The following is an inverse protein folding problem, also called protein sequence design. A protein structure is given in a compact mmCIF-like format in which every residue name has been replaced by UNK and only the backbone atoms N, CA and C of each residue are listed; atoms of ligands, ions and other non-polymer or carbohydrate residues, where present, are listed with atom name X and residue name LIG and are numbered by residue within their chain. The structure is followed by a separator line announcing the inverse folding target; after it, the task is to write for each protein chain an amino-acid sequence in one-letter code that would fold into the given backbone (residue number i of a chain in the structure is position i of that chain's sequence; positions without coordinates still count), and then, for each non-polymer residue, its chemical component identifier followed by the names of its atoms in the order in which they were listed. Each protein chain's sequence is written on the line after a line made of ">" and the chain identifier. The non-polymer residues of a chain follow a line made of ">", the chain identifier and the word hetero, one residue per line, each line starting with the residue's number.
data_IF_643743888727
#
_entry.id   IF_643743888727
#
_cell.length_a   1.000
_cell.length_b   1.000
_cell.length_c   1.000
_cell.angle_alpha   90.00
_cell.angle_beta   90.00
_cell.angle_gamma   90.00
#
_symmetry.space_group_name_H-M   'P 1'
#
loop_
_entity.id
_entity.type
_entity.pdbx_description
1 polymer ?
#
# COMPACT_ATOMS: atom_id res chain seq x y z
N UNK A 1 -66.83 -31.34 -43.68
CA UNK A 1 -66.52 -31.50 -42.85
C UNK A 1 -65.23 -30.43 -42.69
N UNK A 2 -65.41 -28.92 -42.40
CA UNK A 2 -64.20 -28.46 -42.27
C UNK A 2 -63.49 -28.32 -40.61
N UNK A 3 -62.29 -29.10 -40.43
CA UNK A 3 -61.78 -28.69 -39.01
C UNK A 3 -61.03 -27.48 -38.90
N UNK A 4 -61.76 -26.75 -38.22
CA UNK A 4 -61.26 -25.02 -37.64
C UNK A 4 -60.25 -25.43 -36.68
N UNK A 5 -59.43 -24.24 -37.38
CA UNK A 5 -57.82 -24.32 -36.47
C UNK A 5 -58.02 -23.11 -35.60
N UNK A 6 -57.62 -23.68 -34.25
CA UNK A 6 -57.35 -22.91 -33.34
C UNK A 6 -56.57 -21.40 -33.13
N UNK A 7 -56.89 -20.52 -32.89
CA UNK A 7 -55.92 -19.58 -32.56
C UNK A 7 -54.63 -19.54 -31.55
N UNK A 8 -52.86 -19.23 -32.46
CA UNK A 8 -52.40 -19.46 -31.40
C UNK A 8 -52.47 -18.43 -30.61
N UNK A 9 -52.03 -18.78 -29.54
CA UNK A 9 -52.12 -17.92 -28.55
C UNK A 9 -51.21 -16.74 -28.78
N UNK A 10 -51.16 -15.44 -28.24
CA UNK A 10 -50.40 -14.14 -28.18
C UNK A 10 -49.11 -14.47 -26.84
N UNK A 11 -47.60 -14.08 -27.47
CA UNK A 11 -46.91 -14.57 -26.84
C UNK A 11 -47.14 -13.22 -25.53
N UNK A 12 -46.35 -14.07 -24.34
CA UNK A 12 -46.62 -12.78 -23.18
C UNK A 12 -45.92 -11.55 -23.41
N UNK A 13 -46.81 -10.70 -23.48
CA UNK A 13 -45.31 -8.97 -24.12
C UNK A 13 -44.76 -9.09 -22.13
N UNK A 14 -43.77 -8.36 -22.73
CA UNK A 14 -42.40 -8.55 -21.33
C UNK A 14 -42.94 -7.37 -20.40
N UNK A 15 -42.83 -7.75 -19.39
CA UNK A 15 -43.02 -6.64 -18.56
C UNK A 15 -42.29 -5.21 -18.60
N UNK A 16 -42.66 -3.83 -18.59
CA UNK A 16 -42.29 -2.46 -18.99
C UNK A 16 -41.51 -2.65 -18.03
N UNK A 17 -40.11 -2.38 -18.39
CA UNK A 17 -39.45 -1.83 -17.39
C UNK A 17 -39.77 -0.99 -16.23
N UNK A 18 -39.17 -1.77 -15.01
CA UNK A 18 -39.65 -0.96 -13.91
C UNK A 18 -39.05 0.51 -13.98
N UNK A 19 -39.90 1.45 -13.31
CA UNK A 19 -39.76 2.78 -13.72
C UNK A 19 -38.65 2.62 -12.35
N UNK A 20 -37.43 3.37 -13.29
CA UNK A 20 -36.53 3.40 -12.06
C UNK A 20 -36.62 4.70 -11.21
N UNK A 21 -36.87 4.59 -10.03
CA UNK A 21 -37.08 5.26 -9.24
C UNK A 21 -36.06 6.54 -8.87
N UNK A 22 -36.64 8.22 -9.21
CA UNK A 22 -36.44 9.33 -9.52
C UNK A 22 -35.20 9.46 -7.88
N UNK A 23 -33.86 9.74 -8.24
CA UNK A 23 -33.17 10.43 -7.55
C UNK A 23 -33.67 10.86 -6.95
N UNK A 24 -33.37 11.77 -5.08
CA UNK A 24 -33.81 12.75 -4.82
C UNK A 24 -32.40 13.38 -5.16
N UNK A 25 -32.81 15.12 -4.71
CA UNK A 25 -31.61 16.10 -4.48
C UNK A 25 -30.61 15.80 -4.01
N UNK A 26 -30.43 15.16 -2.68
CA UNK A 26 -29.34 14.49 -1.73
C UNK A 26 -28.26 13.15 -2.88
N UNK A 27 -29.27 11.78 -3.15
CA UNK A 27 -28.81 11.32 -3.67
C UNK A 27 -27.96 11.91 -4.98
N UNK A 28 -28.58 12.47 -5.85
CA UNK A 28 -27.76 13.61 -6.96
C UNK A 28 -26.66 13.87 -6.75
N UNK A 29 -26.64 14.78 -5.81
CA UNK A 29 -25.26 16.02 -5.10
C UNK A 29 -24.48 15.08 -4.74
N UNK A 30 -24.69 14.29 -3.74
CA UNK A 30 -24.07 12.56 -3.41
C UNK A 30 -23.28 12.15 -3.91
N UNK A 31 -24.14 11.77 -5.56
CA UNK A 31 -23.16 10.74 -6.70
C UNK A 31 -22.55 11.62 -7.62
N UNK A 32 -22.66 13.13 -7.83
CA UNK A 32 -21.90 14.13 -8.45
C UNK A 32 -20.59 14.14 -7.26
N UNK A 33 -20.68 14.42 -6.05
CA UNK A 33 -19.42 14.29 -5.33
C UNK A 33 -18.61 13.23 -5.87
N UNK A 34 -19.52 11.67 -5.28
CA UNK A 34 -18.53 10.72 -5.14
C UNK A 34 -17.84 10.18 -5.97
N UNK A 35 -18.49 10.48 -7.81
CA UNK A 35 -18.01 10.22 -8.87
C UNK A 35 -16.46 11.47 -9.25
N UNK A 36 -16.78 12.57 -8.90
CA UNK A 36 -16.21 13.61 -8.91
C UNK A 36 -14.65 13.43 -8.38
N UNK A 37 -14.96 12.96 -6.76
CA UNK A 37 -13.85 12.53 -5.97
C UNK A 37 -12.75 11.97 -6.34
N UNK A 38 -13.73 10.50 -6.71
CA UNK A 38 -13.44 9.25 -7.32
C UNK A 38 -12.28 9.60 -8.18
N UNK A 39 -12.97 10.07 -9.16
CA UNK A 39 -12.10 10.05 -10.80
C UNK A 39 -10.76 11.26 -10.02
N UNK A 40 -11.00 12.18 -9.52
CA UNK A 40 -9.80 12.94 -9.35
C UNK A 40 -8.55 12.90 -8.50
N UNK A 41 -8.92 11.54 -7.56
CA UNK A 41 -8.21 10.46 -6.70
C UNK A 41 -7.36 9.80 -7.31
N UNK A 42 -8.32 8.67 -8.01
CA UNK A 42 -7.62 7.81 -8.61
C UNK A 42 -7.00 8.12 -10.09
N UNK A 43 -7.17 9.62 -10.66
CA UNK A 43 -6.57 9.51 -11.61
C UNK A 43 -4.89 10.06 -11.56
N UNK A 44 -4.10 9.45 -12.75
CA UNK A 44 -4.62 9.17 -14.20
C UNK A 44 -4.86 7.59 -13.72
N UNK A 45 -5.20 6.74 -13.08
CA UNK A 45 -4.48 5.19 -12.72
C UNK A 45 -5.82 4.42 -13.61
N UNK A 46 -5.94 3.77 -14.59
CA UNK A 46 -4.86 3.12 -15.08
C UNK A 46 -4.08 3.34 -16.03
N UNK A 47 -4.18 4.70 -17.01
CA UNK A 47 -3.72 4.93 -17.86
C UNK A 47 -2.37 5.20 -17.61
N UNK A 48 -2.13 5.47 -16.56
CA UNK A 48 -0.59 5.63 -15.94
C UNK A 48 0.18 4.31 -15.96
N UNK A 49 -0.14 3.44 -16.01
CA UNK A 49 0.38 2.12 -16.36
C UNK A 49 0.93 1.40 -17.73
N UNK A 50 0.09 2.69 -19.19
CA UNK A 50 0.56 2.50 -20.35
C UNK A 50 1.84 2.84 -20.83
N UNK A 51 2.53 1.61 -21.23
CA UNK A 51 4.15 2.43 -22.05
C UNK A 51 4.16 3.20 -22.87
N UNK A 52 5.35 4.52 -22.83
CA UNK A 52 4.89 5.56 -23.82
C UNK A 52 4.39 6.69 -23.29
N UNK A 53 3.34 6.72 -22.27
CA UNK A 53 2.71 7.89 -22.16
C UNK A 53 3.32 8.89 -20.87
N UNK A 54 4.59 8.43 -20.04
CA UNK A 54 5.83 9.14 -18.85
C UNK A 54 5.19 10.37 -19.19
N UNK A 55 5.84 11.38 -20.25
CA UNK A 55 5.66 12.67 -20.20
C UNK A 55 4.66 13.31 -19.90
N UNK A 56 3.51 12.63 -20.53
CA UNK A 56 2.47 13.21 -20.04
C UNK A 56 1.64 13.39 -18.69
N UNK A 57 2.46 12.21 -18.00
CA UNK A 57 1.92 12.02 -16.29
C UNK A 57 2.88 12.64 -15.99
N UNK A 58 3.83 12.81 -16.37
CA UNK A 58 4.95 13.93 -15.68
C UNK A 58 4.74 15.69 -15.50
N UNK A 59 4.21 15.53 -16.66
CA UNK A 59 3.50 17.08 -16.99
C UNK A 59 2.35 16.53 -16.24
N UNK A 60 1.43 15.99 -15.68
CA UNK A 60 0.05 16.37 -15.17
C UNK A 60 0.49 15.72 -13.45
N UNK A 61 1.88 15.46 -13.24
CA UNK A 61 2.46 15.84 -12.02
C UNK A 61 2.92 17.21 -11.49
N UNK A 62 3.50 17.74 -12.71
CA UNK A 62 3.79 19.10 -12.38
C UNK A 62 2.49 20.12 -11.97
N UNK A 63 1.50 19.56 -12.87
CA UNK A 63 0.62 20.29 -13.00
C UNK A 63 -0.23 20.26 -11.49
N UNK A 64 -0.21 18.78 -10.60
CA UNK A 64 -0.57 18.83 -9.21
C UNK A 64 0.22 19.80 -8.45
N UNK A 65 1.89 19.61 -8.37
CA UNK A 65 2.32 20.10 -7.84
C UNK A 65 2.47 21.33 -7.74
N UNK A 66 2.29 22.68 -8.84
CA UNK A 66 2.01 23.43 -8.82
C UNK A 66 0.59 24.32 -8.18
N UNK A 67 -0.60 23.37 -8.56
CA UNK A 67 -1.58 22.76 -7.94
C UNK A 67 -1.41 23.17 -6.53
N UNK A 68 -0.80 22.08 -5.90
CA UNK A 68 -0.79 21.91 -4.26
C UNK A 68 -0.23 23.64 -3.45
N UNK A 69 0.90 24.11 -4.38
CA UNK A 69 1.93 25.05 -4.21
C UNK A 69 0.97 26.03 -3.56
N UNK A 70 -0.05 26.11 -4.53
CA UNK A 70 -0.90 27.51 -4.81
C UNK A 70 -2.07 27.63 -3.48
N UNK A 71 -2.55 26.44 -3.60
CA UNK A 71 -3.79 25.97 -2.26
C UNK A 71 -3.07 26.41 -1.03
N UNK A 72 -1.65 25.56 -0.99
CA UNK A 72 -1.25 25.47 0.15
C UNK A 72 0.02 27.15 0.92
N UNK A 73 -0.22 27.70 -0.11
CA UNK A 73 0.81 29.01 0.06
C UNK A 73 -0.23 30.05 0.14
N UNK A 74 -0.86 29.87 -1.00
CA UNK A 74 -2.36 30.74 -1.22
C UNK A 74 -3.69 30.96 -0.09
N UNK A 75 -4.01 29.67 -0.17
CA UNK A 75 -5.15 29.61 0.20
C UNK A 75 -5.01 28.99 1.87
N UNK A 76 -3.60 28.54 2.61
CA UNK A 76 -3.56 27.72 3.90
C UNK A 76 -2.53 28.89 4.20
N UNK A 77 -1.67 29.69 3.85
CA UNK A 77 -0.37 30.53 3.99
C UNK A 77 0.76 29.61 4.80
N UNK A 78 0.92 28.11 4.26
CA UNK A 78 2.04 27.97 4.96
C UNK A 78 3.06 27.72 4.53
N UNK A 79 4.26 27.79 4.83
CA UNK A 79 5.71 27.92 4.55
C UNK A 79 6.26 27.36 3.00
N UNK A 80 6.83 28.66 1.98
CA UNK A 80 7.12 28.15 0.44
C UNK A 80 8.88 27.74 0.66
N UNK A 81 9.02 26.75 0.06
CA UNK A 81 8.55 25.22 -0.68
C UNK A 81 7.76 24.55 0.40
N UNK A 82 6.56 23.82 -0.28
CA UNK A 82 6.17 22.90 0.03
C UNK A 82 6.89 21.93 -0.11
N UNK A 83 7.66 21.13 0.23
CA UNK A 83 8.71 20.08 -0.44
C UNK A 83 7.53 18.87 -0.75
N UNK A 84 7.94 18.30 -2.29
CA UNK A 84 7.68 16.92 -2.50
C UNK A 84 8.54 16.14 -3.08
N UNK A 85 9.70 16.01 -2.04
CA UNK A 85 10.16 14.82 -2.23
C UNK A 85 9.93 13.60 -1.56
N UNK A 86 10.81 12.70 -2.78
CA UNK A 86 9.94 11.22 -2.07
C UNK A 86 10.79 10.81 -1.21
N UNK A 87 9.84 10.22 0.10
CA UNK A 87 10.72 9.70 1.40
C UNK A 87 10.05 8.49 1.80
N UNK A 88 9.25 7.88 0.79
CA UNK A 88 8.18 6.59 1.41
C UNK A 88 6.99 6.47 1.97
N UNK A 89 6.38 7.93 2.67
CA UNK A 89 5.54 8.66 3.11
C UNK A 89 4.56 9.27 2.09
N UNK A 90 3.18 8.76 2.19
CA UNK A 90 2.10 9.11 1.88
C UNK A 90 1.63 10.04 2.73
N UNK A 91 1.75 10.52 4.01
CA UNK A 91 1.34 11.75 4.75
C UNK A 91 2.06 13.02 5.25
N UNK A 92 2.89 13.22 4.21
CA UNK A 92 3.60 14.42 4.17
C UNK A 92 2.77 15.52 4.09
N UNK A 93 3.21 16.49 4.39
CA UNK A 93 2.27 17.91 4.49
C UNK A 93 1.82 18.60 3.22
N UNK A 94 3.00 18.12 1.76
CA UNK A 94 2.79 17.97 0.34
C UNK A 94 1.14 16.55 -0.19
N UNK A 95 1.11 15.45 0.86
CA UNK A 95 -0.06 14.92 0.62
C UNK A 95 -1.58 14.96 1.04
N UNK A 96 -1.22 15.84 2.31
CA UNK A 96 -2.55 16.35 3.30
C UNK A 96 -2.77 17.72 2.38
N UNK A 97 -2.42 18.61 1.92
CA UNK A 97 -2.68 19.67 0.95
C UNK A 97 -3.21 18.77 -0.37
N UNK A 98 -2.55 17.81 -0.76
CA UNK A 98 -3.02 17.37 -2.42
C UNK A 98 -4.50 16.61 -1.97
N UNK A 99 -4.31 16.05 -1.12
CA UNK A 99 -5.79 15.57 -0.88
C UNK A 99 -6.84 16.50 -0.72
N UNK A 100 -6.72 18.06 0.00
CA UNK A 100 -7.42 18.85 0.37
C UNK A 100 -7.67 19.22 -0.89
N UNK A 101 -7.07 19.59 -1.55
CA UNK A 101 -7.27 20.12 -3.49
C UNK A 101 -7.97 19.07 -3.99
N UNK A 102 -7.85 18.12 -3.78
CA UNK A 102 -9.00 17.03 -4.34
C UNK A 102 -10.18 16.86 -3.92
N UNK A 103 -10.60 17.13 -2.57
CA UNK A 103 -11.51 17.65 -2.10
C UNK A 103 -12.31 18.93 -2.48
N UNK A 104 -11.43 20.18 -2.30
CA UNK A 104 -12.00 21.59 -2.92
C UNK A 104 -12.44 21.12 -5.34
N UNK A 105 -11.45 20.83 -5.69
CA UNK A 105 -11.64 20.16 -7.01
C UNK A 105 -13.30 19.51 -7.07
N UNK A 106 -13.31 18.50 -6.25
CA UNK A 106 -14.42 17.75 -6.31
C UNK A 106 -15.89 18.29 -6.29
N UNK A 107 -15.40 19.31 -4.93
CA UNK A 107 -16.97 19.71 -4.76
C UNK A 107 -17.51 21.19 -5.82
N UNK A 108 -16.22 21.53 -6.20
CA UNK A 108 -16.65 22.71 -7.34
C UNK A 108 -17.16 21.91 -9.23
N UNK A 109 -16.50 20.34 -9.11
CA UNK A 109 -16.92 20.15 -10.00
C UNK A 109 -18.18 19.52 -9.81
N UNK A 110 -18.87 19.21 -8.62
CA UNK A 110 -20.04 18.71 -8.07
C UNK A 110 -21.01 20.03 -8.20
N UNK A 111 -20.43 20.91 -7.89
CA UNK A 111 -21.37 22.23 -8.15
C UNK A 111 -21.53 22.72 -9.41
N UNK A 112 -20.93 22.54 -9.97
CA UNK A 112 -20.56 23.16 -11.60
C UNK A 112 -21.16 22.03 -12.39
N UNK A 113 -21.14 20.93 -12.39
CA UNK A 113 -21.91 19.49 -12.78
C UNK A 113 -23.67 20.07 -12.17
N UNK A 114 -23.84 20.49 -11.11
CA UNK A 114 -25.73 20.60 -10.24
C UNK A 114 -25.69 21.57 -11.22
N UNK A 115 -25.43 23.16 -11.19
CA UNK A 115 -25.91 23.46 -12.23
C UNK A 115 -25.89 23.58 -13.80
N UNK A 116 -24.90 22.95 -13.90
CA UNK A 116 -25.31 22.54 -15.79
C UNK A 116 -26.60 21.64 -16.04
N UNK A 117 -26.72 20.48 -14.63
CA UNK A 117 -27.46 19.65 -15.14
C UNK A 117 -28.68 20.02 -14.36
N UNK A 118 -29.19 21.56 -13.81
CA UNK A 118 -30.74 21.66 -13.22
C UNK A 118 -30.90 22.61 -14.89
N UNK A 119 -30.02 23.20 -15.60
CA UNK A 119 -30.24 23.90 -16.85
C UNK A 119 -31.25 22.97 -18.00
N UNK A 120 -30.87 22.14 -17.76
CA UNK A 120 -31.56 20.32 -18.39
C UNK A 120 -32.76 19.86 -17.97
N UNK A 121 -33.90 20.63 -18.23
CA UNK A 121 -35.42 20.45 -17.54
C UNK A 121 -35.45 18.83 -18.17
N UNK A 122 -35.06 18.23 -18.99
CA UNK A 122 -35.71 17.27 -19.86
C UNK A 122 -34.93 16.02 -19.34
N UNK A 123 -33.57 16.09 -18.33
CA UNK A 123 -32.61 15.14 -18.14
C UNK A 123 -33.38 13.77 -17.62
N UNK A 124 -32.99 12.73 -17.35
CA UNK A 124 -33.14 12.01 -16.79
C UNK A 124 -32.84 12.37 -15.09
N UNK A 125 -33.60 12.10 -14.16
CA UNK A 125 -33.01 12.21 -12.54
C UNK A 125 -32.19 11.56 -12.32
N UNK A 126 -31.52 10.43 -12.85
CA UNK A 126 -30.71 9.44 -12.22
C UNK A 126 -29.01 9.12 -13.14
N UNK A 127 -28.39 8.62 -12.70
CA UNK A 127 -27.32 7.99 -13.82
C UNK A 127 -27.05 6.86 -13.82
N UNK A 128 -27.56 6.16 -13.74
CA UNK A 128 -27.37 4.37 -13.96
C UNK A 128 -25.76 4.04 -15.02
N UNK A 129 -25.99 4.81 -15.92
CA UNK A 129 -24.47 4.71 -16.99
C UNK A 129 -23.11 4.63 -16.11
N UNK A 130 -23.41 5.86 -15.56
CA UNK A 130 -21.89 6.77 -14.81
C UNK A 130 -21.92 6.08 -13.50
N UNK A 131 -22.97 5.49 -13.07
CA UNK A 131 -22.71 5.11 -11.72
C UNK A 131 -22.22 3.03 -11.56
N UNK A 132 -22.66 2.94 -13.05
CA UNK A 132 -22.11 1.13 -13.30
C UNK A 132 -20.55 1.51 -13.91
N UNK A 133 -20.36 2.64 -14.68
CA UNK A 133 -19.08 2.53 -14.90
C UNK A 133 -18.35 2.99 -13.73
N UNK A 134 -18.54 4.08 -12.41
CA UNK A 134 -17.76 4.09 -11.39
C UNK A 134 -17.48 3.14 -10.59
N UNK A 135 -19.03 1.85 -10.60
CA UNK A 135 -18.35 0.76 -9.80
C UNK A 135 -17.26 0.00 -10.51
N UNK A 136 -17.19 -0.08 -11.71
CA UNK A 136 -16.54 -0.98 -12.25
C UNK A 136 -15.27 -0.54 -12.34
N UNK A 137 -14.62 1.05 -12.49
CA UNK A 137 -13.45 1.48 -12.08
C UNK A 137 -12.96 1.34 -11.13
N UNK A 138 -13.77 1.87 -9.60
CA UNK A 138 -13.28 1.55 -8.63
C UNK A 138 -12.95 0.09 -7.81
N UNK A 139 -13.88 -1.11 -8.68
CA UNK A 139 -13.77 -1.99 -8.01
C UNK A 139 -12.24 -2.99 -8.84
N UNK A 140 -11.99 -2.43 -9.97
CA UNK A 140 -10.69 -2.74 -10.85
C UNK A 140 -9.22 -1.98 -10.48
N UNK A 141 -9.69 -0.49 -9.97
CA UNK A 141 -8.98 0.32 -9.15
C UNK A 141 -8.07 -0.85 -7.76
N UNK A 142 -9.54 -0.37 -7.27
CA UNK A 142 -9.46 -0.99 -5.77
C UNK A 142 -8.78 -3.07 -6.01
N UNK A 143 -9.01 -3.71 -6.86
CA UNK A 143 -8.13 -5.01 -6.87
C UNK A 143 -6.98 -4.85 -7.61
N UNK A 144 -6.22 -4.10 -8.23
CA UNK A 144 -5.19 -3.64 -8.36
C UNK A 144 -4.56 -3.12 -7.33
N UNK A 145 -5.05 -2.51 -6.69
CA UNK A 145 -4.28 -1.74 -5.25
C UNK A 145 -4.31 -3.00 -4.42
N UNK A 146 -5.08 -3.82 -3.81
CA UNK A 146 -5.10 -4.53 -3.16
C UNK A 146 -4.11 -6.09 -3.39
N UNK A 147 -3.85 -6.05 -4.74
CA UNK A 147 -3.27 -7.07 -5.46
C UNK A 147 -1.76 -7.05 -5.31
N UNK A 148 -1.66 -5.43 -5.87
CA UNK A 148 -0.21 -5.18 -5.57
C UNK A 148 0.05 -4.97 -3.72
N UNK A 149 -0.22 -4.82 -2.89
CA UNK A 149 -0.32 -4.59 -1.51
C UNK A 149 -0.02 -6.28 -1.13
N UNK A 150 -0.77 -7.20 -1.21
CA UNK A 150 -1.13 -8.19 -0.82
C UNK A 150 0.06 -9.33 -1.24
N UNK A 151 0.15 -9.02 -2.60
CA UNK A 151 1.46 -10.21 -3.12
C UNK A 151 2.66 -9.36 -2.26
N UNK A 152 2.77 -8.26 -2.51
CA UNK A 152 3.91 -8.04 -1.60
C UNK A 152 4.39 -8.67 -0.66
N UNK A 153 3.48 -8.69 0.01
CA UNK A 153 2.80 -9.22 2.08
C UNK A 153 3.23 -10.55 1.48
N UNK A 154 2.57 -11.53 0.56
CA UNK A 154 2.78 -13.03 0.09
C UNK A 154 4.21 -13.42 -0.19
N UNK A 155 4.52 -12.54 -0.79
CA UNK A 155 6.22 -12.81 -0.94
C UNK A 155 7.11 -12.62 0.49
N UNK A 156 6.80 -12.33 1.01
CA UNK A 156 7.28 -11.48 2.66
C UNK A 156 7.96 -10.54 2.21
N UNK A 157 7.89 -9.91 1.24
CA UNK A 157 8.91 -8.69 0.73
C UNK A 157 8.37 -7.16 1.51
N UNK A 158 7.51 -7.23 2.10
CA UNK A 158 6.78 -5.33 2.75
C UNK A 158 7.63 -5.32 3.92
N UNK A 159 8.03 -6.41 4.75
CA UNK A 159 8.41 -5.89 6.43
C UNK A 159 9.39 -7.05 6.15
N UNK A 160 10.69 -6.61 6.15
CA UNK A 160 11.84 -7.61 6.00
C UNK A 160 11.64 -8.47 7.43
N UNK A 161 12.13 -9.45 7.30
CA UNK A 161 12.67 -9.52 8.69
C UNK A 161 13.85 -9.34 9.72
N UNK A 162 13.81 -8.93 11.01
CA UNK A 162 14.71 -8.25 11.43
C UNK A 162 15.96 -8.77 11.72
N UNK A 163 16.83 -7.97 11.42
CA UNK A 163 18.37 -7.98 11.15
C UNK A 163 19.15 -7.88 12.35
N UNK A 164 20.30 -7.92 12.53
CA UNK A 164 21.40 -7.93 13.55
C UNK A 164 21.36 -6.88 14.20
N UNK A 165 20.64 -5.36 13.46
CA UNK A 165 20.90 -4.32 13.72
C UNK A 165 19.39 -4.03 14.71
N UNK A 166 18.53 -4.28 13.97
CA UNK A 166 16.94 -4.63 14.66
C UNK A 166 17.22 -5.89 15.87
N UNK A 167 17.65 -6.41 16.13
CA UNK A 167 18.18 -7.55 17.06
C UNK A 167 18.68 -7.08 18.36
N UNK A 168 19.54 -6.42 18.17
CA UNK A 168 20.42 -5.28 19.53
C UNK A 168 19.67 -3.99 19.74
N UNK A 169 18.10 -3.62 19.11
CA UNK A 169 18.16 -2.44 19.48
C UNK A 169 16.87 -2.78 20.86
N UNK A 170 17.05 -1.81 21.34
CA UNK A 170 15.89 -2.25 22.80
C UNK A 170 14.25 -1.57 22.30
N UNK A 171 13.44 -1.84 22.98
CA UNK A 171 12.12 -1.57 23.27
C UNK A 171 12.10 -0.22 23.15
N UNK A 172 12.39 0.60 24.15
CA UNK A 172 12.44 1.71 24.11
C UNK A 172 13.07 2.62 23.23
N UNK A 173 13.94 2.10 22.25
CA UNK A 173 14.42 2.70 21.03
C UNK A 173 13.72 2.28 19.54
N UNK A 174 12.57 1.81 19.86
CA UNK A 174 11.57 1.33 19.01
C UNK A 174 10.90 2.36 18.97
N UNK A 175 10.54 3.20 17.29
CA UNK A 175 9.08 3.97 17.09
C UNK A 175 8.10 2.85 17.34
N UNK A 176 7.20 3.96 17.13
CA UNK A 176 5.60 2.67 17.01
C UNK A 176 5.52 2.31 15.33
N UNK A 177 5.94 2.47 15.20
CA UNK A 177 6.06 2.32 13.08
C UNK A 177 6.88 1.16 13.42
N UNK A 178 8.21 1.46 13.91
CA UNK A 178 9.50 0.44 14.01
C UNK A 178 9.11 -0.77 14.73
N UNK A 179 8.35 -1.06 16.25
CA UNK A 179 8.08 -1.83 16.54
C UNK A 179 6.72 -2.94 15.74
N UNK A 180 5.89 -2.61 15.15
CA UNK A 180 4.69 -2.81 14.70
C UNK A 180 5.54 -3.67 13.18
N UNK A 181 6.88 -3.07 12.32
CA UNK A 181 7.29 -3.41 11.40
C UNK A 181 8.24 -4.73 11.46
N UNK A 182 8.94 -4.74 13.12
CA UNK A 182 9.44 -5.89 13.71
C UNK A 182 8.26 -6.92 13.63
N UNK A 183 7.36 -6.80 14.44
CA UNK A 183 6.62 -7.85 14.63
C UNK A 183 5.59 -8.68 13.69
N UNK A 184 5.51 -7.56 12.27
CA UNK A 184 5.00 -8.52 11.35
C UNK A 184 6.09 -9.14 10.69
N UNK A 185 7.36 -8.64 10.46
CA UNK A 185 8.63 -8.98 10.05
C UNK A 185 9.20 -10.09 10.39
N UNK A 186 9.29 -10.43 12.08
CA UNK A 186 9.28 -11.48 12.81
C UNK A 186 8.60 -12.66 12.45
N UNK A 187 7.85 -13.00 11.70
CA UNK A 187 6.64 -14.18 10.92
C UNK A 187 6.19 -13.93 9.44
N UNK A 188 7.19 -14.46 9.10
CA UNK A 188 6.83 -14.34 7.62
C UNK A 188 5.56 -15.39 7.16
N UNK A 189 5.19 -16.33 8.03
CA UNK A 189 3.78 -16.74 8.01
C UNK A 189 2.35 -15.88 8.25
N UNK A 190 2.89 -14.83 9.32
CA UNK A 190 1.63 -13.95 9.77
C UNK A 190 2.12 -12.59 8.97
N UNK A 191 2.55 -12.64 7.95
CA UNK A 191 2.78 -11.37 6.74
C UNK A 191 2.20 -12.04 5.98
N UNK A 192 2.44 -13.71 5.09
CA UNK A 192 1.73 -14.00 4.03
C UNK A 192 0.35 -14.11 4.51
N UNK A 193 0.06 -14.22 5.45
CA UNK A 193 -1.76 -14.44 6.25
C UNK A 193 -2.49 -13.26 5.60
N UNK A 194 -1.61 -11.84 6.43
CA UNK A 194 -2.35 -10.71 5.97
C UNK A 194 -2.10 -10.37 4.12
N UNK A 195 -1.21 -10.42 3.88
CA UNK A 195 -0.97 -10.85 2.20
C UNK A 195 -2.04 -11.42 1.38
N UNK A 196 -2.68 -12.69 2.13
CA UNK A 196 -3.39 -13.83 1.49
C UNK A 196 -5.08 -12.94 1.49
N UNK A 197 -5.08 -12.13 2.73
CA UNK A 197 -6.42 -12.02 2.72
C UNK A 197 -6.76 -10.74 1.67
N UNK A 198 -5.72 -9.74 1.75
CA UNK A 198 -5.93 -8.55 0.83
C UNK A 198 -6.14 -9.14 -0.58
N UNK A 199 -4.74 -10.13 -1.08
CA UNK A 199 -4.42 -10.63 -2.25
C UNK A 199 -6.10 -11.17 -2.64
N UNK A 200 -6.62 -12.18 -1.78
CA UNK A 200 -7.80 -12.76 -2.32
C UNK A 200 -8.67 -12.10 -2.20
N UNK A 201 -9.27 -10.64 -1.56
CA UNK A 201 -9.90 -9.09 -1.56
C UNK A 201 -9.52 -9.09 -2.93
N UNK A 202 -8.57 -8.76 -3.27
CA UNK A 202 -8.54 -8.38 -4.80
C UNK A 202 -8.54 -8.92 -5.54
N UNK A 203 -8.34 -10.82 -6.00
CA UNK A 203 -8.90 -11.56 -6.55
C UNK A 203 -10.48 -11.47 -6.86
N UNK A 204 -11.53 -11.39 -5.72
CA UNK A 204 -12.73 -11.58 -5.84
C UNK A 204 -13.30 -10.61 -6.41
N UNK A 205 -12.73 -9.20 -6.35
CA UNK A 205 -13.19 -8.05 -6.64
C UNK A 205 -12.80 -7.71 -8.50
N UNK A 206 -12.29 -9.09 -8.79
CA UNK A 206 -12.15 -9.30 -10.51
C UNK A 206 -13.11 -9.71 -11.09
N UNK A 207 -14.03 -10.30 -10.31
CA UNK A 207 -15.63 -11.11 -10.81
C UNK A 207 -16.49 -10.23 -10.63
N UNK A 208 -17.31 -10.49 -11.10
CA UNK A 208 -19.06 -9.49 -10.80
C UNK A 208 -19.56 -10.25 -9.17
N UNK A 209 -19.83 -11.50 -9.86
CA UNK A 209 -20.54 -12.47 -8.80
C UNK A 209 -19.87 -12.21 -7.60
N UNK A 210 -18.55 -12.31 -6.79
CA UNK A 210 -18.17 -11.97 -5.63
C UNK A 210 -17.67 -10.89 -5.34
N UNK A 211 -17.89 -9.82 -6.37
CA UNK A 211 -17.52 -8.33 -5.75
C UNK A 211 -18.05 -8.22 -4.36
N UNK A 212 -19.36 -8.53 -3.59
CA UNK A 212 -19.32 -8.34 -2.87
C UNK A 212 -18.84 -8.63 -1.31
N UNK A 213 -18.84 -10.00 -1.65
CA UNK A 213 -17.68 -10.21 -0.84
C UNK A 213 -16.19 -10.15 -0.48
N UNK A 214 -15.53 -10.26 -1.60
CA UNK A 214 -14.65 -9.02 -2.20
C UNK A 214 -14.44 -7.80 -1.54
N UNK A 215 -15.33 -6.90 -1.61
CA UNK A 215 -15.56 -5.59 -0.72
C UNK A 215 -15.41 -6.04 0.52
N UNK A 216 -16.00 -6.45 1.37
CA UNK A 216 -16.17 -7.09 2.51
C UNK A 216 -15.34 -7.14 3.15
N UNK A 217 -14.16 -8.43 2.26
CA UNK A 217 -13.29 -8.65 3.11
C UNK A 217 -11.74 -7.66 2.53
N UNK A 218 -11.94 -6.51 1.97
CA UNK A 218 -11.28 -5.23 1.38
C UNK A 218 -11.58 -4.64 2.86
N UNK A 219 -13.12 -4.48 3.04
CA UNK A 219 -13.16 -3.67 4.10
C UNK A 219 -12.34 -3.53 5.72
N UNK A 220 -12.64 -5.01 5.95
CA UNK A 220 -11.95 -6.14 6.76
C UNK A 220 -10.88 -5.93 6.86
N UNK A 221 -9.94 -6.10 5.76
CA UNK A 221 -8.50 -5.50 5.68
C UNK A 221 -8.36 -4.40 5.96
N UNK A 222 -8.80 -3.64 5.09
CA UNK A 222 -8.56 -2.05 5.29
C UNK A 222 -8.47 -1.37 6.41
N UNK A 223 -9.60 -1.91 6.97
CA UNK A 223 -9.74 -1.21 8.67
C UNK A 223 -8.71 -2.10 9.36
N UNK A 224 -8.44 -2.90 9.50
CA UNK A 224 -6.99 -3.35 10.12
C UNK A 224 -6.35 -2.50 9.68
N UNK A 225 -5.58 -2.01 8.45
CA UNK A 225 -4.77 -1.60 8.42
C UNK A 225 -4.75 -0.03 8.37
N UNK A 226 -5.54 0.72 8.27
CA UNK A 226 -5.85 1.90 9.18
C UNK A 226 -6.02 1.86 10.06
N UNK A 227 -6.52 1.06 11.32
CA UNK A 227 -6.01 0.92 12.60
C UNK A 227 -4.40 1.21 13.13
N UNK A 228 -4.03 -0.01 12.68
CA UNK A 228 -2.42 0.04 12.33
C UNK A 228 -1.74 1.34 12.12
N UNK A 229 -2.30 2.26 10.99
CA UNK A 229 -1.81 3.05 10.57
C UNK A 229 -1.88 4.32 11.47
N UNK A 230 -2.59 4.23 11.87
CA UNK A 230 -3.23 5.37 13.42
C UNK A 230 -2.51 5.15 14.14
N UNK A 231 -2.56 3.97 15.08
CA UNK A 231 -2.24 3.27 16.35
C UNK A 231 -0.87 3.17 16.35
N UNK A 232 -0.13 3.00 15.14
CA UNK A 232 1.19 2.65 15.48
C UNK A 232 2.27 3.92 14.76
N UNK A 233 1.21 4.79 14.40
CA UNK A 233 2.18 6.40 13.34
C UNK A 233 2.70 5.81 12.24
N UNK A 234 1.98 4.74 11.40
CA UNK A 234 2.48 4.51 10.18
C UNK A 234 2.27 5.70 8.93
N UNK A 235 2.71 6.17 7.93
CA UNK A 235 2.73 7.68 7.56
C UNK A 235 2.07 7.13 5.82
N UNK A 236 1.10 6.57 6.65
CA UNK A 236 0.41 5.84 5.00
C UNK A 236 -1.46 5.96 5.39
N UNK A 237 -1.57 7.06 6.16
CA UNK A 237 -2.93 7.17 7.11
C UNK A 237 -4.08 7.85 6.13
N UNK A 238 -3.23 8.77 4.83
CA UNK A 238 -4.76 9.32 3.98
C UNK A 238 -4.87 8.36 2.92
N UNK A 239 -3.97 7.66 2.29
CA UNK A 239 -4.24 6.90 1.53
C UNK A 239 -5.01 5.86 1.56
N UNK A 240 -4.27 4.58 3.29
CA UNK A 240 -5.15 3.95 3.27
C UNK A 240 -6.74 3.78 3.56
N UNK A 241 -6.86 4.96 4.37
CA UNK A 241 -8.25 5.69 4.56
C UNK A 241 -9.34 5.92 3.27
N UNK A 242 -8.26 6.37 2.63
CA UNK A 242 -9.04 6.25 1.02
C UNK A 242 -9.75 4.91 0.45
N UNK A 243 -8.76 4.05 0.48
CA UNK A 243 -8.96 2.45 0.55
C UNK A 243 -9.84 1.89 1.03
N UNK A 244 -10.31 1.91 2.79
CA UNK A 244 -11.27 1.92 3.38
C UNK A 244 -12.53 2.16 2.92
N UNK A 245 -12.84 3.77 2.54
CA UNK A 245 -13.34 4.29 1.73
C UNK A 245 -14.38 4.00 0.29
N UNK A 246 -13.05 3.39 -0.26
CA UNK A 246 -13.34 2.87 -1.76
C UNK A 246 -14.40 1.36 -1.76
N UNK A 247 -13.44 0.53 -0.17
CA UNK A 247 -13.92 -0.42 -0.09
C UNK A 247 -15.66 -0.56 0.54
N UNK A 248 -16.16 0.40 0.92
CA UNK A 248 -17.06 0.38 1.75
C UNK A 248 -18.32 1.11 0.42
N UNK A 249 -17.46 2.15 -0.13
CA UNK A 249 -18.81 2.30 -1.45
C UNK A 249 -19.13 1.20 -2.19
N UNK A 250 -18.36 0.52 -2.60
CA UNK A 250 -18.60 -1.25 -3.48
C UNK A 250 -19.43 -1.97 -2.38
N UNK A 251 -19.51 -1.70 -0.86
CA UNK A 251 -20.31 -2.50 -0.21
C UNK A 251 -22.20 -1.88 -0.32
N UNK A 252 -21.68 -0.30 -0.40
CA UNK A 252 -22.79 0.53 0.34
C UNK A 252 -24.01 0.23 -0.68
N UNK A 253 -24.02 0.03 -1.92
CA UNK A 253 -25.58 -0.77 -2.81
C UNK A 253 -26.17 -1.88 -2.16
N UNK A 254 -25.80 -2.76 -1.70
CA UNK A 254 -25.68 -3.67 -0.93
C UNK A 254 -25.71 -3.57 0.61
N UNK A 255 -25.78 -2.61 1.30
CA UNK A 255 -25.76 -2.48 2.58
C UNK A 255 -26.93 -3.11 3.16
N UNK A 256 -28.24 -2.37 2.78
CA UNK A 256 -29.44 -2.56 3.44
C UNK A 256 -29.77 -3.87 3.36
N UNK A 257 -29.52 -4.98 1.86
CA UNK A 257 -29.61 -6.63 2.14
C UNK A 257 -29.18 -7.19 2.92
N UNK A 258 -27.68 -6.33 3.13
CA UNK A 258 -26.61 -7.12 4.48
C UNK A 258 -27.29 -7.07 5.56
N UNK A 259 -27.70 -6.04 5.84
CA UNK A 259 -28.57 -5.25 7.21
C UNK A 259 -29.91 -6.27 7.32
N UNK A 260 -30.60 -6.11 6.14
CA UNK A 260 -31.55 -7.12 6.67
C UNK A 260 -31.47 -9.18 6.75
N UNK A 261 -30.61 -9.50 5.83
CA UNK A 261 -30.35 -10.68 6.42
C UNK A 261 -29.55 -11.17 7.51
N UNK A 262 -28.40 -10.49 7.62
CA UNK A 262 -27.83 -10.48 9.21
C UNK A 262 -27.63 -10.04 10.23
N UNK A 263 -28.73 -8.69 10.12
CA UNK A 263 -29.30 -8.03 11.88
C UNK A 263 -30.75 -8.39 11.72
N UNK A 264 -31.51 -8.60 10.87
CA UNK A 264 -33.33 -8.47 10.78
C UNK A 264 -33.41 -10.02 10.51
N UNK A 265 -33.05 -10.90 9.93
CA UNK A 265 -33.18 -11.76 9.65
C UNK A 265 -34.59 -11.87 8.81
N UNK A 266 -34.14 -11.25 7.78
CA UNK A 266 -35.52 -10.79 6.25
C UNK A 266 -34.98 -11.87 5.04
N UNK A 267 -35.47 -12.44 4.82
CA UNK A 267 -35.61 -12.91 3.49
C UNK A 267 -35.28 -11.49 2.61
N UNK A 268 -34.06 -11.48 1.14
CA UNK A 268 -33.71 -10.57 0.35
C UNK A 268 -34.25 -11.00 -0.94
N UNK A 269 -34.98 -10.33 -1.69
CA UNK A 269 -35.27 -11.07 -3.36
C UNK A 269 -33.37 -11.58 -3.72
N UNK A 270 -33.72 -12.05 -4.85
CA UNK A 270 -32.70 -12.94 -5.02
C UNK A 270 -31.75 -10.84 -6.10
N UNK A 271 -30.64 -11.14 -6.29
CA UNK A 271 -30.06 -10.29 -7.26
C UNK A 271 -30.27 -10.13 -8.29
N UNK A 272 -30.53 -9.53 -9.12
CA UNK A 272 -30.76 -8.95 -10.40
C UNK A 272 -29.64 -9.65 -11.37
N UNK A 273 -30.12 -10.56 -12.33
CA UNK A 273 -28.97 -11.31 -13.17
C UNK A 273 -27.57 -10.07 -13.71
N UNK A 274 -26.79 -10.68 -13.84
CA UNK A 274 -25.90 -10.12 -14.50
C UNK A 274 -25.56 -10.12 -15.82
N UNK A 275 -26.10 -9.20 -16.11
CA UNK A 275 -25.87 -8.89 -17.66
C UNK A 275 -24.72 -8.64 -18.17
N UNK A 276 -24.22 -9.28 -19.29
CA UNK A 276 -23.23 -8.32 -19.76
C UNK A 276 -24.06 -7.43 -21.34
N UNK A 277 -23.28 -5.78 -21.60
CA UNK A 277 -23.80 -5.08 -22.46
C UNK A 277 -23.74 -5.13 -23.74
N UNK A 278 -23.58 -6.48 -24.22
CA UNK A 278 -23.10 -7.17 -25.58
C UNK A 278 -24.74 -7.85 -25.93
N UNK A 279 -25.42 -7.67 -26.85
CA UNK A 279 -26.29 -8.52 -27.24
C UNK A 279 -25.67 -10.01 -28.19
N UNK A 280 -24.73 -9.69 -28.92
CA UNK A 280 -23.91 -10.85 -29.48
C UNK A 280 -22.99 -11.63 -28.39
N UNK A 281 -22.99 -13.02 -28.87
CA UNK A 281 -22.40 -14.26 -28.21
C UNK A 281 -21.20 -14.17 -28.45
N UNK A 282 -20.47 -13.67 -29.40
CA UNK A 282 -19.50 -13.50 -30.07
C UNK A 282 -18.45 -12.74 -29.41
N UNK A 283 -18.72 -11.31 -29.32
CA UNK A 283 -18.14 -10.17 -28.98
C UNK A 283 -18.53 -10.65 -27.17
N UNK A 284 -19.57 -10.90 -26.88
CA UNK A 284 -19.09 -11.05 -25.06
C UNK A 284 -18.36 -12.10 -24.72
N UNK A 285 -18.01 -13.44 -25.70
CA UNK A 285 -16.88 -14.41 -25.55
C UNK A 285 -15.64 -13.82 -25.81
N UNK A 286 -15.56 -12.80 -26.70
CA UNK A 286 -14.24 -11.95 -27.30
C UNK A 286 -13.77 -10.99 -25.81
N UNK A 287 -15.08 -10.39 -25.54
CA UNK A 287 -14.91 -9.41 -24.46
C UNK A 287 -14.32 -9.87 -23.08
N UNK A 288 -14.82 -11.49 -22.47
CA UNK A 288 -14.26 -12.36 -21.67
C UNK A 288 -12.98 -12.47 -21.78
N UNK A 289 -12.65 -13.14 -23.01
CA UNK A 289 -11.53 -13.51 -23.31
C UNK A 289 -10.22 -12.57 -23.10
N UNK A 290 -10.25 -11.87 -24.06
CA UNK A 290 -9.71 -10.22 -23.72
C UNK A 290 -9.30 -10.14 -22.15
N UNK A 291 -10.36 -10.11 -21.19
CA UNK A 291 -10.42 -9.51 -19.93
C UNK A 291 -9.66 -10.79 -19.20
N UNK A 292 -10.13 -11.49 -19.18
CA UNK A 292 -9.15 -13.23 -18.81
C UNK A 292 -7.49 -13.20 -19.49
N UNK A 293 -7.19 -12.39 -20.31
CA UNK A 293 -5.90 -12.06 -21.39
C UNK A 293 -5.00 -10.90 -20.34
N UNK A 294 -5.85 -9.64 -19.74
CA UNK A 294 -5.59 -8.83 -19.78
C UNK A 294 -5.63 -9.13 -17.83
N UNK A 295 -6.35 -9.38 -17.26
CA UNK A 295 -6.25 -9.49 -15.71
C UNK A 295 -4.97 -11.00 -15.77
N UNK A 296 -4.98 -12.12 -16.32
CA UNK A 296 -3.92 -13.06 -16.36
C UNK A 296 -2.55 -12.26 -16.75
N UNK A 297 -2.51 -11.67 -17.77
CA UNK A 297 -1.21 -11.07 -18.03
C UNK A 297 -0.88 -10.37 -16.81
N UNK A 298 -1.71 -9.33 -16.16
CA UNK A 298 -1.18 -8.52 -15.26
C UNK A 298 -0.71 -9.26 -14.00
N UNK A 299 -1.57 -10.09 -13.43
CA UNK A 299 -1.37 -11.12 -12.44
C UNK A 299 -0.27 -12.18 -13.00
N UNK A 300 0.09 -12.77 -13.70
CA UNK A 300 1.53 -13.23 -14.35
C UNK A 300 2.45 -11.79 -13.89
N UNK A 301 2.01 -10.87 -14.54
CA UNK A 301 3.89 -9.98 -14.52
C UNK A 301 3.36 -9.07 -13.00
N UNK A 302 2.94 -8.96 -11.73
CA UNK A 302 2.79 -9.28 -10.86
C UNK A 302 3.63 -9.87 -9.94
N UNK A 303 3.23 -11.27 -10.45
CA UNK A 303 4.10 -12.75 -9.51
C UNK A 303 4.77 -12.56 -9.91
N UNK A 304 5.20 -12.66 -11.16
CA UNK A 304 6.82 -12.60 -11.77
C UNK A 304 7.97 -11.27 -11.04
N UNK A 305 7.42 -10.38 -10.73
CA UNK A 305 8.08 -9.34 -10.03
C UNK A 305 8.09 -9.57 -8.87
N UNK A 306 7.31 -9.95 -7.98
CA UNK A 306 7.71 -10.35 -7.02
C UNK A 306 8.27 -11.72 -6.64
N UNK A 307 8.74 -12.88 -7.49
CA UNK A 307 9.26 -13.85 -7.68
C UNK A 307 10.82 -13.02 -7.39
N UNK A 308 10.70 -12.32 -8.43
CA UNK A 308 12.28 -11.69 -8.85
C UNK A 308 12.88 -10.84 -7.56
N UNK A 309 11.90 -9.73 -7.11
CA UNK A 309 11.99 -9.40 -5.90
C UNK A 309 12.99 -10.11 -4.40
N UNK A 310 11.59 -11.31 -4.16
CA UNK A 310 12.20 -12.18 -3.79
C UNK A 310 13.70 -12.78 -3.78
N UNK A 311 14.17 -13.22 -4.84
CA UNK A 311 15.20 -13.73 -5.19
C UNK A 311 16.27 -13.06 -4.74
N UNK A 312 16.28 -11.67 -4.88
CA UNK A 312 17.03 -10.76 -4.74
C UNK A 312 17.21 -9.86 -3.40
N UNK A 313 15.90 -10.23 -2.53
CA UNK A 313 15.41 -9.54 -1.18
C UNK A 313 16.81 -10.17 -0.35
N UNK A 314 17.70 -9.00 0.17
CA UNK A 314 18.70 -8.95 0.87
C UNK A 314 19.97 -10.22 0.53
N UNK A 315 19.78 -9.94 -0.59
CA UNK A 315 20.92 -10.07 -1.36
C UNK A 315 22.42 -9.16 -1.02
N UNK A 316 22.97 -9.99 -0.16
CA UNK A 316 24.71 -9.94 -0.08
C UNK A 316 25.47 -9.25 -1.16
N UNK A 317 25.97 -8.10 -1.16
CA UNK A 317 27.02 -7.82 -2.29
C UNK A 317 28.31 -8.97 -1.72
N UNK A 318 29.32 -9.13 -2.31
CA UNK A 318 30.48 -9.42 -1.80
C UNK A 318 31.13 -8.59 -0.67
N UNK A 319 31.20 -7.20 -1.22
CA UNK A 319 31.61 -6.47 -0.50
C UNK A 319 31.37 -6.02 0.70
N UNK A 320 30.39 -6.18 0.91
CA UNK A 320 29.47 -6.22 2.25
C UNK A 320 29.46 -7.51 3.08
N UNK A 321 29.26 -8.52 2.05
CA UNK A 321 29.36 -10.41 3.33
C UNK A 321 30.26 -10.06 4.17
N UNK A 322 31.82 -9.76 4.13
CA UNK A 322 32.46 -9.65 4.95
C UNK A 322 32.31 -9.02 6.72
N UNK A 323 31.48 -7.70 6.13
CA UNK A 323 30.94 -6.99 7.32
C UNK A 323 30.11 -7.31 7.84
N UNK A 324 29.07 -8.68 7.35
CA UNK A 324 27.73 -8.46 8.56
C UNK A 324 28.23 -9.05 9.53
N UNK A 325 27.07 -8.78 10.47
CA UNK A 325 27.37 -9.08 12.09
C UNK A 325 27.17 -8.33 13.01
N UNK A 326 27.60 -8.69 14.35
CA UNK A 326 27.64 -7.89 15.40
C UNK A 326 28.78 -7.70 15.49
N UNK A 327 29.30 -5.94 15.83
CA UNK A 327 30.63 -6.30 16.01
C UNK A 327 30.65 -5.16 17.35
N UNK A 328 31.95 -5.63 18.00
CA UNK A 328 32.13 -4.71 19.20
C UNK A 328 33.32 -4.05 18.96
N UNK A 329 33.44 -2.61 19.72
CA UNK A 329 34.58 -1.77 19.40
C UNK A 329 35.44 -1.98 20.63
N UNK A 330 36.99 -2.68 20.17
CA UNK A 330 37.66 -2.74 20.90
C UNK A 330 38.98 -1.97 21.57
N UNK A 331 39.14 -0.87 20.38
CA UNK A 331 39.87 0.60 20.34
C UNK A 331 39.38 1.57 19.58
N UNK A 332 39.90 2.77 20.18
CA UNK A 332 39.31 3.88 19.14
C UNK A 332 40.38 4.72 19.46
N UNK A 333 41.34 5.29 17.95
CA UNK A 333 42.15 5.60 18.12
C UNK A 333 41.84 7.25 17.71
N UNK A 334 42.09 8.33 18.32
CA UNK A 334 41.54 9.50 17.20
C UNK A 334 42.76 10.55 17.53
N UNK A 335 43.37 10.76 16.13
CA UNK A 335 44.41 11.59 16.00
C UNK A 335 46.08 11.20 16.66
N UNK A 336 45.89 10.01 16.56
CA UNK A 336 47.15 9.03 17.14
C UNK A 336 46.85 8.85 18.65
N UNK A 337 45.89 9.17 19.46
CA UNK A 337 45.65 9.05 20.65
C UNK A 337 44.49 7.86 20.85
N UNK A 338 44.91 7.19 21.76
CA UNK A 338 43.88 5.75 22.06
C UNK A 338 42.51 6.44 23.28
N UNK A 339 41.47 6.47 22.68
CA UNK A 339 40.86 6.62 23.92
C UNK A 339 40.10 5.81 24.34
N UNK A 340 40.45 6.87 26.26
CA UNK A 340 40.01 5.63 27.26
C UNK A 340 38.86 5.08 27.58
N UNK A 341 37.90 6.16 26.78
CA UNK A 341 36.33 5.50 26.75
C UNK A 341 35.86 5.79 25.28
N UNK A 342 35.68 4.58 24.69
CA UNK A 342 35.78 5.06 22.77
C UNK A 342 34.25 5.46 23.06
N UNK A 343 33.95 6.38 22.26
CA UNK A 343 32.81 6.90 22.29
C UNK A 343 31.68 6.22 21.15
N UNK A 344 32.62 4.74 20.40
CA UNK A 344 31.45 3.93 19.90
C UNK A 344 31.48 2.68 20.82
N UNK A 345 30.42 1.96 20.97
CA UNK A 345 30.27 0.70 21.86
C UNK A 345 30.26 -0.39 20.57
N UNK A 346 29.45 -0.78 20.03
CA UNK A 346 28.67 -1.70 18.93
C UNK A 346 28.26 -0.89 17.82
N UNK A 347 28.52 -1.69 16.41
CA UNK A 347 28.19 -1.46 14.90
C UNK A 347 27.34 -3.19 14.99
N UNK A 348 26.42 -3.03 14.58
CA UNK A 348 25.20 -3.97 13.99
C UNK A 348 25.48 -3.91 12.39
N UNK A 349 25.61 -4.83 11.42
CA UNK A 349 25.79 -4.39 10.29
C UNK A 349 24.84 -5.44 9.89
N UNK A 350 23.41 -5.12 9.39
CA UNK A 350 22.67 -6.07 8.68
C UNK A 350 22.07 -6.00 6.97
N UNK A 351 21.85 -7.11 6.57
CA UNK A 351 21.61 -7.06 4.94
C UNK A 351 20.91 -5.65 4.31
N UNK A 352 20.14 -5.35 5.69
CA UNK A 352 19.07 -3.71 5.36
C UNK A 352 19.01 -2.34 6.11
N UNK A 353 20.12 -2.54 7.54
CA UNK A 353 20.49 -1.37 8.26
C UNK A 353 21.53 -1.69 8.71
N UNK A 354 22.66 -0.72 9.10
CA UNK A 354 23.52 -0.72 9.77
C UNK A 354 23.26 0.19 11.48
N UNK A 355 23.36 -0.16 12.53
CA UNK A 355 22.86 0.27 14.17
C UNK A 355 24.77 0.58 14.26
N UNK A 356 24.82 2.03 14.79
CA UNK A 356 26.14 2.11 15.38
C UNK A 356 25.36 2.10 17.23
N UNK A 357 25.73 1.88 18.05
CA UNK A 357 25.35 2.33 19.49
C UNK A 357 26.98 2.76 19.96
N UNK A 358 26.62 4.07 20.13
CA UNK A 358 27.31 4.38 21.53
C UNK A 358 28.01 4.24 22.70
N UNK A 359 29.25 4.84 23.10
CA UNK A 359 29.22 3.87 24.97
C UNK A 359 28.34 5.06 25.73
N UNK A 360 27.71 5.61 25.07
CA UNK A 360 26.52 6.55 26.76
C UNK A 360 25.13 5.44 26.43
N UNK A 361 25.23 3.97 25.55
CA UNK A 361 23.88 4.04 24.91
C UNK A 361 22.99 4.41 23.48
N UNK A 362 23.61 5.32 23.03
CA UNK A 362 22.62 6.19 22.43
C UNK A 362 22.92 5.71 20.83
N UNK A 363 21.79 4.82 20.45
CA UNK A 363 21.46 3.68 19.18
C UNK A 363 20.94 4.96 17.97
N UNK A 364 21.73 4.57 16.69
CA UNK A 364 21.49 5.08 15.49
C UNK A 364 21.37 4.01 14.44
N UNK A 365 20.13 4.15 13.66
CA UNK A 365 20.42 3.49 12.33
C UNK A 365 20.95 4.50 11.04
N UNK A 366 21.43 3.41 10.58
CA UNK A 366 22.16 4.38 9.34
C UNK A 366 21.75 3.15 8.01
N UNK A 367 21.72 3.87 6.58
CA UNK A 367 22.23 3.39 5.65
C UNK A 367 23.70 3.29 5.42
N UNK A 368 24.03 1.96 4.78
CA UNK A 368 25.57 1.71 4.35
C UNK A 368 25.52 1.47 3.20
N UNK A 369 26.53 2.03 2.46
CA UNK A 369 26.95 1.90 1.12
C UNK A 369 28.43 1.26 1.19
N UNK A 370 28.73 0.32 0.57
CA UNK A 370 30.43 -0.09 0.30
C UNK A 370 30.60 0.08 -1.21
N UNK A 371 31.63 1.31 -1.00
CA UNK A 371 32.16 0.86 -3.12
C UNK A 371 33.87 1.02 -2.83
N UNK A 372 34.66 0.21 -3.51
CA UNK A 372 35.87 0.50 -3.61
C UNK A 372 37.32 0.39 -2.42
N UNK A 373 35.99 -0.48 -1.53
CA UNK A 373 36.86 -0.51 -0.08
C UNK A 373 36.84 0.53 0.59
N UNK A 374 35.40 1.56 0.45
CA UNK A 374 35.04 2.68 1.49
C UNK A 374 34.01 2.27 2.11
N UNK A 375 33.40 2.47 3.45
CA UNK A 375 32.18 2.82 3.64
C UNK A 375 31.72 3.95 4.04
N UNK A 376 30.42 3.84 3.80
CA UNK A 376 29.80 5.49 3.84
C UNK A 376 28.43 4.79 4.74
N UNK A 377 28.31 5.86 5.69
CA UNK A 377 27.14 5.79 6.53
C UNK A 377 25.99 7.18 6.38
N UNK A 378 24.74 6.97 6.06
CA UNK A 378 23.91 7.91 5.58
C UNK A 378 22.56 7.84 6.62
N UNK A 379 22.11 8.88 7.36
CA UNK A 379 21.18 8.67 7.74
C UNK A 379 19.81 10.11 7.87
N UNK A 380 18.78 10.15 7.64
CA UNK A 380 18.07 11.24 7.63
C UNK A 380 17.77 12.09 8.75
N UNK A 381 18.33 10.25 10.12
CA UNK A 381 17.87 11.21 11.61
C UNK A 381 19.26 10.79 12.69
N UNK A 382 19.81 10.50 12.11
CA UNK A 382 21.66 10.33 12.44
C UNK A 382 22.66 11.53 12.17
N UNK A 383 23.79 11.77 13.03
CA UNK A 383 24.70 12.45 12.31
C UNK A 383 25.42 12.35 11.23
N UNK A 384 25.77 12.73 10.12
CA UNK A 384 26.20 12.59 8.89
C UNK A 384 27.54 11.98 9.73
N UNK A 385 28.23 10.73 9.06
CA UNK A 385 29.58 10.24 9.06
C UNK A 385 30.51 10.30 7.82
N UNK A 386 31.69 11.08 7.79
CA UNK A 386 32.63 10.80 6.96
C UNK A 386 32.74 9.84 6.44
N UNK A 387 33.41 9.15 5.12
CA UNK A 387 33.86 7.68 4.42
C UNK A 387 34.60 7.31 5.27
N UNK A 388 34.63 6.07 5.62
CA UNK A 388 35.86 5.00 6.14
C UNK A 388 36.58 4.46 5.27
N UNK A 389 37.72 3.54 5.54
CA UNK A 389 38.08 2.87 4.56
C UNK A 389 38.06 1.92 5.84
N UNK A 390 37.75 0.61 5.20
CA UNK A 390 37.76 -0.91 6.09
C UNK A 390 38.59 -1.77 5.39
N UNK A 391 39.44 -2.55 6.17
CA UNK A 391 40.29 -3.83 6.35
C UNK A 391 39.67 -4.94 7.19
N UNK A 392 39.76 -6.15 6.68
CA UNK A 392 39.18 -7.11 7.78
C UNK A 392 40.26 -8.31 7.38
N UNK A 393 41.66 -7.93 8.83
CA UNK A 393 42.80 -8.38 9.00
C UNK A 393 42.22 -10.17 9.11
N UNK A 394 41.41 -10.75 9.77
CA UNK A 394 41.18 -11.82 9.75
C UNK A 394 39.16 -11.93 10.02
N UNK A 395 38.86 -13.23 9.85
CA UNK A 395 37.15 -13.33 9.61
C UNK A 395 36.70 -12.31 11.47
N UNK A 396 37.23 -12.15 12.45
CA UNK A 396 36.82 -12.04 13.82
C UNK A 396 37.25 -10.78 13.83
N UNK A 397 38.45 -9.83 13.52
CA UNK A 397 38.82 -8.46 13.52
C UNK A 397 38.20 -7.50 12.31
N UNK A 398 37.70 -6.60 12.60
CA UNK A 398 37.46 -5.77 11.78
C UNK A 398 38.04 -3.99 11.99
N UNK A 399 38.87 -3.84 11.29
CA UNK A 399 39.26 -2.22 11.07
C UNK A 399 38.42 -1.06 10.05
N UNK A 400 38.10 -0.23 10.83
CA UNK A 400 37.58 1.19 9.96
C UNK A 400 38.30 2.60 10.21
N UNK A 401 38.84 3.12 9.65
CA UNK A 401 40.04 4.26 9.42
C UNK A 401 39.35 4.99 8.64
N UNK A 402 39.95 6.15 8.85
CA UNK A 402 39.97 7.74 8.19
C UNK A 402 41.18 8.71 8.64
N UNK A 403 41.73 9.67 7.86
CA UNK A 403 42.89 10.42 8.40
C UNK A 403 42.33 11.04 9.96
N UNK A 404 43.29 10.64 10.73
CA UNK A 404 43.07 11.28 12.59
C UNK A 404 41.47 10.42 13.29
N UNK A 405 41.46 8.61 12.70
CA UNK A 405 40.63 7.99 13.20
C UNK A 405 41.01 6.73 12.75
N UNK A 406 41.11 5.74 13.54
CA UNK A 406 40.77 4.70 13.48
C UNK A 406 40.52 3.54 14.36
N UNK A 407 39.60 2.76 14.22
CA UNK A 407 38.79 1.89 15.07
C UNK A 407 38.99 0.31 14.90
N UNK A 408 39.26 -0.50 15.77
CA UNK A 408 39.06 -1.68 15.94
C UNK A 408 38.35 -2.26 16.55
N UNK A 409 37.46 -3.53 15.76
CA UNK A 409 36.18 -3.86 16.55
C UNK A 409 36.33 -5.54 16.26
N UNK A 410 35.90 -6.05 17.02
CA UNK A 410 35.60 -8.03 17.25
C UNK A 410 34.54 -8.38 17.29
N UNK A 411 34.34 -9.11 16.60
CA UNK A 411 32.88 -9.88 15.92
C UNK A 411 32.45 -10.62 17.14
N UNK A 412 31.25 -10.73 17.22
CA UNK A 412 30.21 -11.23 18.36
C UNK A 412 29.47 -11.82 17.82
N UNK A 413 29.48 -13.02 18.16
CA UNK A 413 28.05 -14.35 17.73
C UNK A 413 26.86 -14.36 18.75
N UNK A 414 26.07 -13.25 18.90
CA UNK A 414 24.92 -13.40 19.86
C UNK A 414 23.93 -14.23 19.46
N UNK A 415 23.51 -15.08 20.44
CA UNK A 415 21.97 -15.86 19.85
C UNK A 415 20.57 -15.17 20.54
N UNK A 416 19.90 -14.50 19.48
CA UNK A 416 18.81 -13.95 19.66
C UNK A 416 17.29 -15.24 19.93
N UNK A 417 16.69 -14.52 21.11
CA UNK A 417 15.91 -16.13 21.25
C UNK A 417 14.64 -15.67 20.02
N UNK A 418 14.40 -14.67 19.89
CA UNK A 418 13.49 -14.36 18.57
C UNK A 418 13.40 -14.70 17.52
N UNK A 419 14.42 -15.32 17.02
CA UNK A 419 15.00 -16.09 16.04
C UNK A 419 15.20 -17.65 16.24
N UNK A 420 15.44 -18.07 17.37
CA UNK A 420 16.34 -19.51 17.37
C UNK A 420 14.69 -20.09 18.05
N UNK A 421 13.77 -19.55 18.75
CA UNK A 421 12.63 -20.29 19.51
C UNK A 421 11.62 -21.36 18.37
N UNK A 422 11.40 -20.45 17.60
CA UNK A 422 10.56 -21.66 16.81
C UNK A 422 8.93 -21.99 16.84
N UNK A 423 8.60 -23.03 16.38
CA UNK A 423 6.70 -23.52 16.75
C UNK A 423 6.96 -24.34 17.38
N UNK A 424 5.73 -24.33 18.81
CA UNK A 424 5.63 -25.88 19.46
C UNK A 424 4.50 -25.95 19.70
N UNK A 425 4.05 -27.17 20.00
CA UNK A 425 2.67 -27.99 19.54
C UNK A 425 2.23 -27.96 21.22
N UNK A 426 3.09 -28.24 22.01
CA UNK A 426 2.95 -28.37 23.32
C UNK A 426 3.97 -27.12 24.14
N UNK A 427 3.12 -26.61 24.74
CA UNK A 427 3.89 -25.44 25.89
C UNK A 427 3.36 -26.06 27.41
N UNK A 428 3.60 -26.29 28.25
CA UNK A 428 3.37 -26.66 29.50
C UNK A 428 2.93 -25.03 30.39
N UNK A 429 4.14 -24.03 29.89
CA UNK A 429 3.60 -22.71 29.98
C UNK A 429 3.95 -21.81 28.87
N UNK A 430 3.09 -20.62 29.06
CA UNK A 430 3.18 -19.03 28.22
C UNK A 430 4.46 -18.69 28.45
N UNK A 431 5.65 -18.75 27.26
CA UNK A 431 7.15 -18.92 27.61
C UNK A 431 6.96 -17.12 27.02
N UNK A 432 7.01 -16.43 28.07
CA UNK A 432 6.69 -15.01 27.61
C UNK A 432 7.88 -14.26 28.74
N UNK A 433 9.15 -14.20 27.67
CA UNK A 433 10.42 -13.76 28.22
C UNK A 433 11.08 -12.15 27.65
#
# INVERSE_FOLDING_TARGET
>A
MHASAAPLAEAPTLPAASAAVPWTRLHRVGFRFTFSYLLLYLAPSPVDMVPGLGPLFEAYGHLWEWGVQRVGVGLLHLPAPIPNTPSGSGDRLFDWVWNLSVLLLALLATLAWSLVDERRRDAPRAYPRAAAFLRVYLRYALATILLGYGLVKVFALQMPAPDVARLTSTYGESSPMGLLWTFIGASTGYQMFCGAAETLAGLLLLFRRTTLLGALLAAGAMANVVALNYFYDVPVKLYSSNLLLFSLLLVLPDLRRLVDVLLLQRAVAAPPPLRTPFADCRVEWASRGLKALVVGGLLVLMVKGNVERRATQGAVTPELAPLQGLWKVQAFEASGVEAATPPWGELAVGPYRTGLRAADGTYWRYGMKVEKGTLTLASALAPKQAPLTWAQPDPEHLVLERPGLRVRLERQSPQFLLTTRGFHWVSEVPYNR
#
